data_IF_594019026471
#
_entry.id   IF_594019026471
#
_cell.length_a   1.000
_cell.length_b   1.000
_cell.length_c   1.000
_cell.angle_alpha   90.00
_cell.angle_beta   90.00
_cell.angle_gamma   90.00
#
_symmetry.space_group_name_H-M   'P 1'
#
loop_
_entity.id
_entity.type
_entity.pdbx_description
1 polymer ?
#
# COMPACT_ATOMS: atom_id res chain seq x y z
N UNK A 1 21.26 16.32 48.37
CA UNK A 1 21.08 15.53 46.95
C UNK A 1 19.52 16.21 46.32
N UNK A 2 19.75 16.68 45.11
CA UNK A 2 19.17 16.48 44.14
C UNK A 2 18.07 15.56 43.87
N UNK A 3 16.90 15.78 44.03
CA UNK A 3 15.66 14.29 44.55
C UNK A 3 15.62 13.58 43.00
N UNK A 4 16.53 12.17 43.20
CA UNK A 4 16.48 11.35 42.29
C UNK A 4 15.68 11.69 40.67
N UNK A 5 14.07 12.62 41.03
CA UNK A 5 13.18 12.37 39.78
C UNK A 5 13.97 13.98 39.05
N UNK A 6 14.23 14.97 40.08
CA UNK A 6 14.09 16.69 39.46
C UNK A 6 15.75 15.93 38.64
N UNK A 7 16.08 15.41 39.18
CA UNK A 7 17.66 15.12 38.15
C UNK A 7 17.47 14.57 36.82
N UNK A 8 16.67 13.21 36.39
CA UNK A 8 15.74 12.50 35.52
C UNK A 8 15.21 14.01 34.74
N UNK A 9 14.07 14.25 34.96
CA UNK A 9 13.23 15.43 34.77
C UNK A 9 14.30 16.62 33.99
N UNK A 10 15.41 17.05 34.56
CA UNK A 10 16.40 17.97 33.96
C UNK A 10 17.24 17.20 32.70
N UNK A 11 17.89 15.96 33.08
CA UNK A 11 18.44 15.54 32.16
C UNK A 11 18.15 14.95 30.61
N UNK A 12 16.76 14.65 30.86
CA UNK A 12 15.80 13.97 29.48
C UNK A 12 15.47 15.38 29.15
N UNK A 13 14.90 16.60 29.47
CA UNK A 13 14.70 18.01 29.27
C UNK A 13 16.00 18.89 28.18
N UNK A 14 17.27 18.07 28.50
CA UNK A 14 18.61 19.00 28.18
C UNK A 14 18.89 17.98 26.90
N UNK A 15 18.61 16.79 27.16
CA UNK A 15 19.08 15.61 26.09
C UNK A 15 18.20 16.03 24.68
N UNK A 16 17.00 16.00 25.05
CA UNK A 16 15.75 16.10 23.66
C UNK A 16 16.30 17.44 23.24
N UNK A 17 16.30 18.41 24.23
CA UNK A 17 16.40 19.59 23.68
C UNK A 17 18.13 19.56 22.76
N UNK A 18 18.76 19.46 22.83
CA UNK A 18 20.58 19.31 22.62
C UNK A 18 20.50 18.47 20.99
N UNK A 19 19.38 17.52 21.23
CA UNK A 19 19.39 16.70 20.01
C UNK A 19 18.56 17.44 18.39
N UNK A 20 18.26 18.78 18.85
CA UNK A 20 17.11 20.05 18.00
C UNK A 20 18.37 20.97 17.67
N UNK A 21 19.37 21.10 16.38
CA UNK A 21 20.15 22.11 16.48
C UNK A 21 19.73 22.83 15.23
N UNK A 22 20.26 24.13 15.20
CA UNK A 22 20.32 25.13 13.59
C UNK A 22 21.64 25.53 13.71
N UNK A 23 21.77 25.57 12.50
CA UNK A 23 23.18 25.96 11.96
C UNK A 23 22.84 27.10 10.80
N UNK A 24 23.31 28.27 10.84
CA UNK A 24 23.51 29.35 10.06
C UNK A 24 23.18 28.76 8.35
N UNK A 25 22.09 29.05 7.92
CA UNK A 25 22.96 29.04 6.60
C UNK A 25 22.93 30.48 5.40
N UNK A 26 21.91 31.57 6.20
CA UNK A 26 21.99 32.78 5.62
C UNK A 26 21.34 33.30 6.61
N UNK A 27 20.91 34.94 5.92
CA UNK A 27 20.19 35.99 6.41
C UNK A 27 18.73 35.51 7.11
N UNK A 28 18.42 35.26 8.23
CA UNK A 28 17.22 34.73 8.85
C UNK A 28 17.44 33.32 8.15
N UNK A 29 18.02 32.48 7.69
CA UNK A 29 18.21 31.00 7.21
C UNK A 29 18.79 30.38 7.95
N UNK A 30 18.35 28.32 8.27
CA UNK A 30 19.21 27.87 9.11
C UNK A 30 18.40 26.46 9.36
N UNK A 31 19.20 25.93 8.71
CA UNK A 31 19.24 23.90 8.53
C UNK A 31 18.91 23.88 9.95
N UNK A 32 17.68 23.23 10.05
CA UNK A 32 16.89 22.26 11.25
C UNK A 32 17.75 20.83 11.23
N UNK A 33 18.78 20.76 11.93
CA UNK A 33 19.19 19.00 12.78
C UNK A 33 18.30 18.68 13.54
N UNK A 34 17.74 17.18 13.23
CA UNK A 34 17.40 16.73 14.37
C UNK A 34 17.21 15.14 14.48
N UNK A 35 17.31 14.61 15.30
CA UNK A 35 17.21 13.36 15.20
C UNK A 35 16.17 11.98 14.85
N UNK A 36 15.44 12.63 13.65
CA UNK A 36 14.41 12.12 13.20
C UNK A 36 14.95 11.81 11.80
N UNK A 37 15.15 10.49 11.46
CA UNK A 37 15.51 9.81 10.10
C UNK A 37 14.56 9.78 8.78
N UNK A 38 14.61 9.60 7.79
CA UNK A 38 13.73 7.99 6.58
C UNK A 38 14.72 6.96 7.30
N UNK A 39 13.64 6.53 6.86
CA UNK A 39 13.85 4.39 7.13
C UNK A 39 15.06 3.99 7.26
N UNK A 40 15.99 4.24 6.35
CA UNK A 40 17.49 4.26 5.86
C UNK A 40 18.33 4.55 5.99
N UNK A 41 18.23 5.60 7.61
CA UNK A 41 18.73 6.26 8.35
C UNK A 41 18.78 7.58 7.99
N UNK A 42 18.98 8.00 6.87
CA UNK A 42 19.08 9.79 6.08
C UNK A 42 18.22 10.40 6.81
N UNK A 43 18.70 11.43 7.34
CA UNK A 43 18.46 12.56 8.50
C UNK A 43 17.18 13.33 6.93
N UNK A 44 16.10 13.95 7.63
CA UNK A 44 15.06 14.57 7.30
C UNK A 44 15.48 16.04 6.91
N UNK A 45 15.59 16.67 5.36
CA UNK A 45 16.32 17.70 5.28
C UNK A 45 15.76 19.20 5.58
N UNK A 46 16.03 19.94 6.20
CA UNK A 46 14.63 20.89 6.92
C UNK A 46 15.24 22.11 6.92
N UNK A 47 14.98 23.25 6.44
CA UNK A 47 15.18 24.75 6.67
C UNK A 47 14.06 25.65 7.32
N UNK A 48 14.47 25.87 8.75
CA UNK A 48 13.88 26.90 8.85
C UNK A 48 14.46 28.22 8.19
N UNK A 49 13.22 28.82 7.75
CA UNK A 49 13.32 30.63 6.91
C UNK A 49 12.44 31.40 7.38
N UNK A 50 12.38 32.83 7.59
CA UNK A 50 11.61 34.08 8.00
C UNK A 50 10.68 34.36 6.56
N UNK A 51 9.56 34.33 6.90
CA UNK A 51 8.98 34.56 6.06
C UNK A 51 7.57 35.36 6.20
N UNK A 52 7.91 36.93 5.73
CA UNK A 52 6.82 38.03 6.12
C UNK A 52 7.66 38.23 7.46
N UNK A 53 6.31 38.15 8.02
CA UNK A 53 6.46 38.93 9.60
C UNK A 53 6.39 37.37 10.90
N UNK A 54 6.38 36.17 10.02
CA UNK A 54 6.53 35.00 10.32
C UNK A 54 7.32 34.01 10.28
N UNK A 55 7.49 32.81 10.34
CA UNK A 55 8.70 31.66 10.02
C UNK A 55 7.88 30.93 8.84
N UNK A 56 8.79 29.58 8.53
CA UNK A 56 8.49 28.79 7.51
C UNK A 56 9.18 27.82 7.93
N UNK A 57 8.82 25.94 8.08
CA UNK A 57 9.62 25.03 7.84
C UNK A 57 9.23 24.97 6.82
N UNK A 58 10.43 24.09 5.59
CA UNK A 58 10.35 23.69 4.50
C UNK A 58 11.37 22.37 4.28
N UNK A 59 10.82 21.04 3.27
CA UNK A 59 12.11 19.98 3.03
C UNK A 59 12.86 20.60 1.59
N UNK A 60 12.49 21.47 1.31
CA UNK A 60 12.63 22.69 -0.10
C UNK A 60 12.37 21.14 -1.16
N UNK A 61 11.79 20.10 -0.93
CA UNK A 61 11.09 19.12 -1.66
C UNK A 61 11.82 17.36 -1.43
N UNK A 62 12.90 17.43 -0.77
CA UNK A 62 13.56 16.84 -0.18
C UNK A 62 12.91 15.08 -0.12
N UNK A 63 11.70 15.34 0.69
CA UNK A 63 10.53 14.42 1.27
C UNK A 63 10.74 13.77 -0.11
N UNK A 64 9.67 14.42 -1.04
CA UNK A 64 9.23 14.01 -2.13
C UNK A 64 10.43 13.02 -3.05
N UNK A 65 11.22 13.87 -3.14
CA UNK A 65 12.94 13.24 -3.75
C UNK A 65 13.14 11.87 -3.38
N UNK A 66 13.15 12.19 -1.67
CA UNK A 66 13.76 10.86 -1.54
C UNK A 66 12.97 9.54 -1.79
N UNK A 67 11.42 9.69 -1.44
CA UNK A 67 10.32 8.83 -1.45
C UNK A 67 10.47 8.22 -3.43
N UNK A 68 10.66 9.17 -4.00
CA UNK A 68 10.93 8.85 -5.71
C UNK A 68 11.96 7.56 -6.10
N UNK A 69 12.43 7.03 -4.72
CA UNK A 69 13.82 6.11 -4.71
C UNK A 69 12.65 4.75 -4.64
N UNK A 70 11.89 4.66 -3.74
CA UNK A 70 11.67 3.86 -3.89
C UNK A 70 10.29 3.51 -4.31
N UNK A 71 8.80 4.62 -4.86
CA UNK A 71 8.42 4.24 -5.27
C UNK A 71 7.90 5.53 -6.56
N UNK A 72 7.00 4.92 -7.44
CA UNK A 72 6.18 6.27 -8.58
C UNK A 72 5.69 7.02 -7.72
N UNK A 73 6.16 8.45 -8.12
CA UNK A 73 5.20 9.53 -7.44
C UNK A 73 3.84 9.68 -8.02
N UNK A 74 3.65 9.23 -9.54
CA UNK A 74 2.48 9.25 -9.91
C UNK A 74 1.34 8.11 -9.09
N UNK A 75 1.97 7.66 -7.93
CA UNK A 75 0.97 7.11 -7.18
C UNK A 75 0.03 7.91 -6.04
N UNK A 76 1.11 8.70 -5.84
CA UNK A 76 0.45 10.17 -5.02
C UNK A 76 -0.49 11.20 -5.67
N UNK A 77 -0.68 11.04 -6.72
CA UNK A 77 -1.95 12.34 -7.41
C UNK A 77 -3.90 11.39 -7.22
N UNK A 78 -4.12 9.88 -7.47
CA UNK A 78 -4.88 9.35 -7.51
C UNK A 78 -4.58 8.02 -6.43
N UNK A 79 -5.85 7.52 -5.96
CA UNK A 79 -6.12 6.39 -5.26
C UNK A 79 -6.09 6.94 -3.76
N UNK A 80 -6.30 5.60 -3.12
CA UNK A 80 -5.88 5.23 -1.18
C UNK A 80 -4.62 6.86 -1.23
N UNK A 81 -3.33 6.43 -1.68
CA UNK A 81 -2.17 6.98 -1.11
C UNK A 81 -2.32 8.47 -1.50
N UNK A 82 -3.18 9.05 -2.40
CA UNK A 82 -3.30 10.35 -2.36
C UNK A 82 -3.87 11.19 -1.33
N UNK A 83 -5.53 10.00 -1.29
CA UNK A 83 -6.32 10.54 -0.07
C UNK A 83 -5.64 10.95 1.27
N UNK A 84 -4.92 9.47 1.37
CA UNK A 84 -3.83 9.61 2.84
C UNK A 84 -2.91 10.91 2.88
N UNK A 85 -2.08 11.39 1.99
CA UNK A 85 -1.57 12.53 1.49
C UNK A 85 -2.02 13.89 2.41
N UNK A 86 -3.17 13.66 1.42
CA UNK A 86 -4.04 14.90 0.76
C UNK A 86 -4.87 15.19 2.70
N UNK A 87 -5.39 13.94 3.69
CA UNK A 87 -5.30 13.96 4.83
C UNK A 87 -4.38 14.47 5.68
N UNK A 88 -3.20 13.69 5.34
CA UNK A 88 -2.04 13.84 6.34
C UNK A 88 -1.73 15.68 6.12
N UNK A 89 -1.90 15.87 5.33
CA UNK A 89 -1.46 17.29 4.22
C UNK A 89 -2.40 18.50 5.64
N UNK A 90 -3.65 17.99 5.33
CA UNK A 90 -4.88 18.98 5.68
C UNK A 90 -4.95 18.99 7.38
N UNK A 91 -4.53 17.63 8.54
CA UNK A 91 -4.86 17.63 9.43
C UNK A 91 -3.52 18.27 10.20
N UNK A 92 -2.08 18.29 9.54
CA UNK A 92 -1.06 18.94 10.20
C UNK A 92 -0.77 20.34 9.61
N UNK A 93 -1.61 21.05 8.58
CA UNK A 93 -1.79 22.22 8.04
C UNK A 93 -0.26 22.60 7.58
N UNK A 94 0.13 21.69 6.77
CA UNK A 94 1.30 21.75 5.79
C UNK A 94 0.83 21.71 4.23
N UNK A 95 1.26 22.80 3.21
CA UNK A 95 0.96 23.10 2.08
C UNK A 95 2.49 22.56 1.42
N UNK A 96 1.79 22.05 0.49
CA UNK A 96 2.52 21.92 -1.07
C UNK A 96 2.49 22.55 -1.97
N UNK A 97 3.91 23.24 -2.12
CA UNK A 97 4.32 24.28 -3.38
C UNK A 97 5.30 23.95 -4.26
N UNK A 98 5.13 23.39 -5.26
CA UNK A 98 6.16 23.58 -6.51
C UNK A 98 7.12 21.90 -5.70
N UNK A 99 6.33 21.09 -5.30
CA UNK A 99 7.04 19.48 -4.93
C UNK A 99 7.93 20.42 -3.03
N UNK A 100 7.63 21.33 -2.90
CA UNK A 100 7.83 21.45 -1.37
C UNK A 100 6.74 21.55 -0.14
N UNK A 101 7.25 20.32 0.67
CA UNK A 101 5.98 20.91 2.17
C UNK A 101 6.73 21.46 3.19
N UNK A 102 5.69 22.51 3.20
CA UNK A 102 5.87 23.80 3.74
C UNK A 102 4.96 24.01 5.37
N UNK A 103 5.06 24.81 6.44
CA UNK A 103 4.66 24.66 7.61
C UNK A 103 5.08 26.20 7.55
N UNK A 104 3.94 27.15 7.68
CA UNK A 104 4.11 28.64 8.67
C UNK A 104 3.46 28.90 9.67
N UNK A 105 3.90 29.60 11.07
CA UNK A 105 3.85 29.47 12.18
C UNK A 105 4.56 30.82 12.87
N UNK A 106 3.67 31.33 13.76
CA UNK A 106 4.21 32.57 14.21
C UNK A 106 5.57 32.43 15.49
N UNK A 107 6.60 33.35 16.02
CA UNK A 107 7.72 33.36 16.39
C UNK A 107 7.73 32.68 17.54
N UNK A 108 6.79 32.23 18.04
CA UNK A 108 6.38 31.85 19.60
C UNK A 108 6.20 30.14 19.28
N UNK A 109 5.52 29.97 18.38
CA UNK A 109 5.05 28.71 18.23
C UNK A 109 6.25 27.63 17.77
N UNK A 110 7.65 28.30 17.45
CA UNK A 110 8.45 27.48 16.47
C UNK A 110 8.57 25.62 17.33
N UNK A 111 8.80 25.68 18.23
CA UNK A 111 9.00 24.37 18.96
C UNK A 111 8.16 23.26 18.36
N UNK A 112 6.62 23.82 18.62
CA UNK A 112 5.47 23.12 17.90
C UNK A 112 5.36 22.69 16.88
N UNK A 113 5.45 23.58 16.18
CA UNK A 113 5.34 23.71 14.61
C UNK A 113 6.89 22.62 13.98
N UNK A 114 7.93 22.31 14.59
CA UNK A 114 8.66 21.69 14.05
C UNK A 114 8.08 20.23 15.09
N UNK A 115 7.69 19.94 15.98
CA UNK A 115 7.16 18.66 16.23
C UNK A 115 6.25 18.45 15.47
N UNK A 116 4.97 19.20 14.62
CA UNK A 116 4.28 18.92 13.90
C UNK A 116 4.53 18.89 12.21
N UNK A 117 5.85 19.57 11.98
CA UNK A 117 6.10 18.76 10.58
C UNK A 117 6.46 17.86 10.81
N UNK A 118 7.44 17.36 11.71
CA UNK A 118 8.05 16.02 11.70
C UNK A 118 7.09 14.65 11.56
N UNK A 119 6.02 14.95 12.37
CA UNK A 119 5.02 14.16 12.58
C UNK A 119 4.47 13.82 10.70
N UNK A 120 4.73 14.93 10.49
CA UNK A 120 4.09 15.14 9.10
C UNK A 120 5.00 14.27 8.07
N UNK A 121 6.23 14.95 8.13
CA UNK A 121 6.98 14.01 7.21
C UNK A 121 7.10 12.69 7.27
N UNK A 122 7.53 12.07 8.45
CA UNK A 122 7.58 11.01 9.20
C UNK A 122 6.17 9.98 8.18
N UNK A 123 5.03 10.49 8.28
CA UNK A 123 3.56 9.73 7.77
C UNK A 123 3.59 9.99 6.19
N UNK A 124 4.42 10.93 6.17
CA UNK A 124 4.29 11.00 4.22
C UNK A 124 5.19 9.96 3.60
N UNK A 125 6.43 10.10 4.69
CA UNK A 125 7.38 8.96 4.07
C UNK A 125 6.92 7.65 4.23
N UNK A 126 6.30 7.45 5.44
CA UNK A 126 5.52 6.04 5.06
C UNK A 126 4.42 5.45 4.18
N UNK A 127 4.17 6.42 3.45
CA UNK A 127 3.52 6.00 1.98
C UNK A 127 3.90 5.51 1.25
N UNK A 128 5.32 5.16 1.22
CA UNK A 128 6.47 4.32 0.21
C UNK A 128 6.64 3.36 0.76
N UNK A 129 5.71 2.75 1.58
CA UNK A 129 5.55 1.63 2.40
C UNK A 129 4.47 0.95 2.52
N UNK A 130 3.26 1.65 2.06
CA UNK A 130 1.88 1.06 1.67
C UNK A 130 2.11 0.30 0.05
N UNK A 131 2.95 -0.09 -0.36
CA UNK A 131 3.09 -0.99 -1.35
C UNK A 131 3.35 -2.35 -1.10
N UNK A 132 2.32 -2.83 -1.54
CA UNK A 132 1.98 -4.55 -2.21
C UNK A 132 2.10 -5.80 -1.12
N UNK A 133 2.60 -5.51 0.29
CA UNK A 133 2.58 -6.98 1.42
C UNK A 133 1.26 -6.64 1.71
N UNK A 134 0.81 -5.48 2.59
CA UNK A 134 0.13 -5.61 3.73
C UNK A 134 -1.29 -5.86 2.33
N UNK A 135 -1.41 -5.17 1.56
CA UNK A 135 -2.67 -5.26 0.86
C UNK A 135 -3.40 -6.66 0.04
N UNK A 136 -2.14 -7.01 0.08
CA UNK A 136 -2.01 -8.67 -0.88
C UNK A 136 -2.73 -9.87 -0.36
N UNK A 137 -2.26 -9.37 1.28
CA UNK A 137 -2.55 -10.26 2.54
C UNK A 137 -4.21 -10.43 2.46
N UNK A 138 -4.57 -8.83 3.01
CA UNK A 138 -5.97 -8.76 2.91
C UNK A 138 -7.15 -9.71 1.88
N UNK A 139 -6.89 -9.37 0.42
CA UNK A 139 -7.55 -9.79 -0.47
C UNK A 139 -7.65 -10.92 -1.10
N UNK A 140 -6.77 -11.68 -0.32
CA UNK A 140 -6.37 -13.00 -0.41
C UNK A 140 -7.27 -13.77 1.05
N UNK A 141 -7.18 -13.14 2.14
CA UNK A 141 -7.61 -13.60 3.48
C UNK A 141 -9.32 -13.10 2.95
N UNK A 142 -9.73 -12.15 2.48
CA UNK A 142 -11.39 -11.92 2.00
C UNK A 142 -11.77 -12.90 1.27
N UNK A 143 -11.10 -13.01 -0.21
CA UNK A 143 -11.41 -13.88 -1.08
C UNK A 143 -11.37 -15.33 -0.58
N UNK A 144 -10.62 -15.71 0.43
CA UNK A 144 -10.77 -16.86 1.24
C UNK A 144 -12.25 -17.27 2.42
N UNK A 145 -12.38 -16.29 2.90
CA UNK A 145 -13.34 -15.69 3.91
C UNK A 145 -15.28 -15.65 3.04
N UNK A 146 -14.67 -14.94 1.55
CA UNK A 146 -16.10 -15.39 0.64
C UNK A 146 -16.27 -16.38 -0.06
N UNK A 147 -15.49 -17.41 -0.08
CA UNK A 147 -15.29 -18.66 -1.03
C UNK A 147 -15.95 -19.30 0.17
N UNK A 148 -15.66 -19.71 1.64
CA UNK A 148 -15.70 -19.88 2.72
C UNK A 148 -17.49 -19.68 2.74
N UNK A 149 -17.80 -18.38 2.63
CA UNK A 149 -19.30 -18.39 3.12
C UNK A 149 -20.15 -18.69 2.10
N UNK A 150 -19.87 -18.09 0.70
CA UNK A 150 -20.82 -18.83 -0.47
C UNK A 150 -20.68 -20.35 -1.05
N UNK A 151 -19.51 -20.91 -0.67
CA UNK A 151 -19.72 -22.48 -1.10
C UNK A 151 -19.60 -23.22 0.31
N UNK A 152 -20.46 -24.50 0.10
CA UNK A 152 -21.21 -25.75 0.61
C UNK A 152 -19.55 -26.64 1.27
N UNK A 153 -19.53 -26.28 2.74
CA UNK A 153 -18.30 -27.55 2.98
C UNK A 153 -18.34 -28.70 2.49
N UNK A 154 -17.14 -29.01 1.98
CA UNK A 154 -16.51 -30.19 2.17
C UNK A 154 -16.51 -30.24 0.13
N UNK A 155 -17.22 -29.12 -0.34
CA UNK A 155 -17.14 -29.22 -2.06
C UNK A 155 -16.00 -28.02 -2.83
N UNK A 156 -15.10 -27.93 -1.54
CA UNK A 156 -14.10 -26.78 -2.39
C UNK A 156 -12.58 -27.10 -1.65
N UNK A 157 -11.27 -27.55 -2.29
CA UNK A 157 -10.02 -27.18 -1.66
C UNK A 157 -9.31 -25.65 -1.94
N UNK A 158 -9.23 -25.18 -1.50
CA UNK A 158 -8.27 -24.23 -1.35
C UNK A 158 -6.73 -24.32 -2.00
N UNK A 159 -5.90 -23.84 -2.61
CA UNK A 159 -4.64 -24.21 -3.23
C UNK A 159 -4.52 -25.37 -4.04
N UNK A 160 -5.35 -25.77 -4.63
CA UNK A 160 -5.46 -27.47 -4.80
C UNK A 160 -4.11 -27.07 -6.31
N UNK A 161 -4.21 -28.53 -6.54
CA UNK A 161 -3.24 -28.88 -7.69
C UNK A 161 -3.47 -29.86 -8.13
N UNK A 162 -3.52 -30.16 -9.64
CA UNK A 162 -3.81 -31.86 -10.19
C UNK A 162 -2.28 -32.94 -10.36
N UNK A 163 -2.55 -33.50 -9.38
CA UNK A 163 -1.32 -33.97 -8.71
C UNK A 163 -0.68 -35.36 -9.94
N UNK A 164 -1.51 -35.34 -10.83
CA UNK A 164 -1.33 -36.52 -11.18
C UNK A 164 -0.64 -36.02 -12.99
N UNK A 165 -0.62 -34.67 -13.02
CA UNK A 165 -0.20 -34.12 -14.43
C UNK A 165 1.22 -32.77 -13.69
N UNK A 166 0.92 -32.49 -12.03
CA UNK A 166 2.11 -31.03 -11.74
C UNK A 166 2.06 -31.81 -10.46
N UNK A 167 3.51 -32.87 -10.22
CA UNK A 167 3.93 -33.13 -9.16
C UNK A 167 4.73 -31.93 -8.52
N UNK A 168 5.08 -30.54 -9.09
CA UNK A 168 6.32 -29.85 -8.50
C UNK A 168 5.25 -28.59 -8.52
N UNK A 169 4.25 -28.62 -8.50
CA UNK A 169 2.76 -27.31 -7.88
C UNK A 169 3.04 -26.27 -8.59
N UNK A 170 3.69 -26.14 -9.74
CA UNK A 170 3.72 -24.87 -10.67
C UNK A 170 2.44 -24.26 -10.95
N UNK A 171 1.24 -24.95 -11.29
CA UNK A 171 -0.14 -24.90 -11.28
C UNK A 171 -0.87 -24.76 -10.39
N UNK A 172 -1.02 -23.91 -9.50
CA UNK A 172 -2.01 -24.02 -8.02
C UNK A 172 -3.35 -22.89 -8.97
N UNK A 173 -4.52 -23.53 -8.17
CA UNK A 173 -5.91 -23.42 -8.47
C UNK A 173 -6.05 -22.43 -7.26
N UNK A 174 -6.84 -21.34 -6.89
CA UNK A 174 -6.31 -20.52 -5.76
C UNK A 174 -7.73 -21.35 -4.58
N UNK A 175 -8.94 -21.75 -5.35
CA UNK A 175 -9.59 -22.29 -5.05
C UNK A 175 -10.73 -23.31 -6.33
N UNK A 176 -10.37 -24.71 -5.92
CA UNK A 176 -11.06 -25.49 -6.20
C UNK A 176 -12.62 -26.10 -6.33
N UNK A 177 -13.55 -25.76 -6.61
CA UNK A 177 -14.35 -26.49 -6.34
C UNK A 177 -15.23 -27.73 -7.21
N UNK A 178 -15.31 -28.89 -6.90
CA UNK A 178 -15.45 -30.33 -6.91
C UNK A 178 -16.92 -30.66 -7.01
N UNK A 179 -17.52 -32.20 -6.88
CA UNK A 179 -18.24 -32.77 -6.77
C UNK A 179 -19.80 -32.13 -8.14
N UNK A 180 -19.01 -32.14 -9.16
CA UNK A 180 -19.92 -31.44 -10.88
C UNK A 180 -18.89 -32.38 -11.73
N UNK A 181 -19.95 -32.14 -12.84
CA UNK A 181 -19.79 -32.94 -14.17
C UNK A 181 -18.81 -32.26 -14.65
N UNK A 182 -18.12 -30.60 -14.14
CA UNK A 182 -17.24 -30.22 -15.29
C UNK A 182 -17.05 -28.88 -13.65
N UNK A 183 -15.93 -29.50 -12.93
CA UNK A 183 -15.11 -28.56 -11.82
C UNK A 183 -14.79 -26.85 -12.38
N UNK A 184 -15.25 -26.54 -11.26
CA UNK A 184 -15.02 -25.04 -11.31
C UNK A 184 -13.30 -24.70 -10.38
N UNK A 185 -12.91 -24.03 -11.34
CA UNK A 185 -11.56 -23.29 -10.89
C UNK A 185 -11.75 -21.75 -10.60
N UNK A 186 -11.44 -21.27 -9.29
CA UNK A 186 -11.21 -20.22 -8.66
C UNK A 186 -10.44 -19.29 -9.05
N UNK A 187 -9.91 -18.46 -9.01
CA UNK A 187 -8.89 -17.59 -9.33
C UNK A 187 -8.94 -16.48 -8.67
N UNK A 188 -7.78 -16.02 -7.82
CA UNK A 188 -7.63 -14.21 -6.91
C UNK A 188 -6.65 -13.97 -7.85
N UNK A 189 -6.86 -12.55 -8.67
CA UNK A 189 -5.64 -12.66 -9.14
C UNK A 189 -5.96 -10.35 -8.66
N UNK A 190 -4.50 -10.38 -8.06
CA UNK A 190 -4.21 -8.94 -7.44
C UNK A 190 -2.96 -8.20 -8.43
N UNK A 191 -2.57 -9.08 -9.57
CA UNK A 191 -1.54 -8.14 -10.60
C UNK A 191 -1.25 -8.74 -11.82
N UNK A 192 -0.89 -8.06 -12.49
CA UNK A 192 -0.36 -8.61 -13.64
C UNK A 192 0.70 -9.61 -13.90
N UNK A 193 1.11 -10.00 -12.86
CA UNK A 193 2.22 -11.38 -12.44
C UNK A 193 0.90 -12.77 -12.54
N UNK A 194 0.10 -12.58 -11.20
CA UNK A 194 -0.92 -13.54 -11.17
C UNK A 194 -1.61 -13.90 -12.45
N UNK A 195 -2.09 -12.46 -13.12
CA UNK A 195 -2.85 -12.66 -14.38
C UNK A 195 -2.28 -13.54 -15.49
N UNK A 196 -0.95 -13.09 -15.56
CA UNK A 196 0.04 -14.30 -16.33
C UNK A 196 0.32 -15.77 -16.22
N UNK A 197 0.34 -15.96 -15.09
CA UNK A 197 0.64 -17.50 -14.39
C UNK A 197 -0.51 -18.01 -14.38
N UNK A 198 -1.76 -17.32 -14.29
CA UNK A 198 -2.86 -18.22 -14.41
C UNK A 198 -3.57 -18.31 -15.52
N UNK A 199 -3.18 -17.06 -16.88
CA UNK A 199 -3.66 -17.56 -18.18
C UNK A 199 -2.29 -18.97 -18.56
N UNK A 200 -1.31 -18.96 -18.31
CA UNK A 200 -0.45 -20.14 -18.36
C UNK A 200 -1.00 -21.34 -17.92
N UNK A 201 -1.41 -21.45 -16.67
CA UNK A 201 -2.09 -22.19 -15.89
C UNK A 201 -3.28 -23.23 -16.81
N UNK A 202 -4.73 -21.96 -17.20
CA UNK A 202 -5.29 -22.44 -17.87
C UNK A 202 -5.15 -23.29 -19.13
N UNK A 203 -3.96 -22.74 -19.93
CA UNK A 203 -3.71 -23.00 -21.35
C UNK A 203 -2.86 -24.60 -21.54
N UNK A 204 -2.09 -24.71 -19.70
CA UNK A 204 -1.51 -25.90 -19.59
C UNK A 204 -2.99 -27.37 -19.38
N UNK A 205 -3.87 -26.56 -18.61
CA UNK A 205 -5.09 -27.80 -18.03
C UNK A 205 -5.71 -27.75 -19.78
N UNK A 206 -6.05 -26.78 -20.48
CA UNK A 206 -6.61 -27.36 -21.79
C UNK A 206 -5.49 -28.14 -22.27
N UNK A 207 -3.65 -28.00 -22.38
CA UNK A 207 -3.28 -29.22 -22.56
C UNK A 207 -3.17 -30.41 -22.65
N UNK A 208 -3.74 -30.35 -21.14
CA UNK A 208 -3.98 -31.75 -20.08
C UNK A 208 -5.39 -32.53 -20.57
N UNK A 209 -6.08 -31.77 -21.11
CA UNK A 209 -7.29 -32.32 -21.12
C UNK A 209 -8.04 -32.45 -20.12
N UNK A 210 -7.90 -31.53 -19.25
CA UNK A 210 -8.39 -31.48 -17.91
C UNK A 210 -10.43 -30.43 -18.05
N UNK A 211 -11.17 -30.92 -18.23
CA UNK A 211 -12.25 -30.29 -18.25
C UNK A 211 -12.31 -29.25 -16.66
N UNK A 212 -12.95 -28.13 -17.58
CA UNK A 212 -12.78 -27.03 -16.29
C UNK A 212 -13.83 -25.82 -17.00
N UNK A 213 -14.32 -25.45 -15.79
CA UNK A 213 -15.02 -23.88 -16.29
C UNK A 213 -13.91 -22.93 -14.81
N UNK A 214 -13.99 -21.70 -15.87
CA UNK A 214 -12.78 -20.66 -15.25
C UNK A 214 -13.63 -19.16 -14.30
N UNK A 215 -13.50 -18.99 -12.82
CA UNK A 215 -13.69 -17.82 -12.80
C UNK A 215 -12.40 -17.26 -12.33
N UNK A 216 -12.58 -16.06 -12.77
CA UNK A 216 -11.41 -14.76 -12.29
C UNK A 216 -11.82 -13.80 -11.28
N UNK A 217 -11.24 -13.14 -10.32
CA UNK A 217 -12.17 -12.53 -9.12
C UNK A 217 -10.49 -11.71 -9.39
N UNK A 218 -11.08 -10.47 -9.84
CA UNK A 218 -9.60 -9.24 -9.41
C UNK A 218 -9.41 -8.45 -8.34
N UNK A 219 -8.40 -8.16 -7.63
CA UNK A 219 -8.51 -6.91 -6.68
C UNK A 219 -9.21 -5.66 -7.25
N UNK A 220 -8.68 -5.43 -8.10
CA UNK A 220 -8.78 -4.46 -8.96
C UNK A 220 -8.44 -4.36 -10.45
N UNK A 221 -9.03 -4.81 -10.99
CA UNK A 221 -9.31 -5.10 -12.73
C UNK A 221 -8.55 -3.72 -13.62
N UNK A 222 -8.59 -2.80 -13.13
CA UNK A 222 -8.65 -1.40 -13.89
C UNK A 222 -6.74 -1.77 -13.92
N UNK A 223 -6.36 -1.97 -12.72
CA UNK A 223 -5.20 -2.15 -12.25
C UNK A 223 -3.76 -3.25 -13.27
N UNK A 224 -4.39 -4.08 -14.31
CA UNK A 224 -4.08 -4.94 -14.96
C UNK A 224 -3.40 -4.23 -16.29
N UNK A 225 -2.57 -4.24 -16.64
CA UNK A 225 -2.52 -4.21 -18.40
C UNK A 225 -2.92 -4.45 -19.10
N UNK A 226 -3.79 -3.43 -20.11
CA UNK A 226 -4.68 -3.95 -20.92
C UNK A 226 -3.99 -5.20 -22.12
N UNK A 227 -2.85 -5.39 -22.55
CA UNK A 227 -2.30 -7.06 -23.71
C UNK A 227 -2.26 -7.35 -22.48
N UNK A 228 -2.40 -7.98 -21.41
CA UNK A 228 -1.88 -9.26 -19.89
C UNK A 228 -3.59 -9.30 -20.04
N UNK A 229 -4.17 -8.30 -19.81
CA UNK A 229 -6.13 -9.03 -19.81
C UNK A 229 -6.44 -9.24 -20.72
N UNK A 230 -6.59 -8.57 -21.93
CA UNK A 230 -6.53 -9.33 -23.20
C UNK A 230 -6.47 -10.86 -23.54
N UNK A 231 -5.33 -11.07 -23.37
CA UNK A 231 -5.08 -12.58 -23.35
C UNK A 231 -5.35 -13.33 -22.21
N UNK A 232 -5.79 -12.65 -20.83
CA UNK A 232 -6.41 -13.08 -20.10
C UNK A 232 -8.00 -13.99 -20.35
N UNK A 233 -8.19 -12.81 -21.35
CA UNK A 233 -9.51 -12.92 -21.34
C UNK A 233 -9.90 -13.60 -22.71
N UNK A 234 -9.22 -13.98 -23.16
CA UNK A 234 -9.37 -15.47 -24.33
C UNK A 234 -9.65 -16.15 -23.77
N UNK A 235 -8.71 -16.77 -22.67
CA UNK A 235 -9.15 -18.23 -21.97
C UNK A 235 -9.56 -18.42 -21.07
N UNK A 236 -10.54 -17.31 -20.02
CA UNK A 236 -11.44 -17.31 -18.97
C UNK A 236 -12.41 -17.36 -19.19
N UNK A 237 -13.29 -17.35 -18.70
CA UNK A 237 -15.06 -18.06 -19.07
C UNK A 237 -15.41 -16.57 -18.21
N UNK A 238 -15.82 -16.80 -17.04
CA UNK A 238 -16.70 -15.18 -16.21
C UNK A 238 -15.10 -14.25 -15.69
N UNK A 239 -15.10 -13.06 -15.29
CA UNK A 239 -14.72 -12.32 -14.53
C UNK A 239 -15.35 -11.40 -13.87
N UNK A 240 -14.97 -10.60 -12.55
CA UNK A 240 -15.45 -10.20 -11.60
C UNK A 240 -14.26 -9.05 -11.20
N UNK A 241 -14.67 -7.75 -11.91
CA UNK A 241 -13.30 -6.38 -11.65
C UNK A 241 -12.69 -6.31 -10.67
N UNK A 242 -13.16 -6.48 -9.67
CA UNK A 242 -13.46 -6.20 -8.00
C UNK A 242 -14.40 -7.43 -7.24
N UNK A 243 -13.83 -7.90 -5.71
CA UNK A 243 -14.55 -8.29 -4.61
C UNK A 243 -15.44 -8.00 -4.46
N UNK A 244 -15.05 -6.34 -4.05
CA UNK A 244 -15.52 -5.91 -2.86
C UNK A 244 -16.99 -5.14 -3.87
N UNK A 245 -16.71 -5.05 -5.21
CA UNK A 245 -17.78 -3.97 -5.61
C UNK A 245 -18.85 -5.04 -6.44
N UNK A 246 -18.28 -6.90 -6.67
CA UNK A 246 -19.18 -7.28 -7.09
C UNK A 246 -19.53 -8.22 -6.56
N UNK A 247 -19.53 -8.40 -4.99
CA UNK A 247 -19.75 -8.99 -4.09
C UNK A 247 -21.70 -9.74 -4.03
N UNK A 248 -22.27 -9.41 -4.35
CA UNK A 248 -23.66 -10.18 -4.58
C UNK A 248 -23.69 -10.62 -6.17
N UNK A 249 -23.14 -10.52 -7.25
CA UNK A 249 -22.99 -10.69 -8.39
C UNK A 249 -22.02 -11.88 -8.15
N UNK A 250 -21.14 -12.13 -7.90
CA UNK A 250 -20.26 -13.20 -7.13
C UNK A 250 -21.08 -14.71 -6.79
N UNK A 251 -21.78 -13.97 -5.45
CA UNK A 251 -22.67 -15.13 -4.67
C UNK A 251 -23.50 -15.56 -5.45
N UNK A 252 -24.33 -14.81 -6.58
CA UNK A 252 -25.70 -15.41 -7.44
C UNK A 252 -25.04 -16.03 -8.52
N UNK A 253 -23.59 -15.69 -8.96
CA UNK A 253 -23.20 -16.82 -9.84
C UNK A 253 -22.69 -18.15 -9.25
N UNK A 254 -22.30 -18.28 -7.70
CA UNK A 254 -21.42 -19.07 -7.27
C UNK A 254 -23.01 -20.10 -7.20
N UNK A 255 -23.97 -19.36 -6.35
CA UNK A 255 -25.24 -20.15 -5.91
C UNK A 255 -25.88 -20.84 -7.67
N UNK A 256 -25.58 -20.32 -8.53
CA UNK A 256 -26.05 -20.80 -9.93
C UNK A 256 -24.92 -22.18 -10.07
N UNK A 257 -23.85 -22.02 -10.45
CA UNK A 257 -23.35 -22.70 -10.73
C UNK A 257 -22.64 -23.81 -9.90
N UNK A 258 -22.64 -24.28 -8.79
CA UNK A 258 -22.87 -24.85 -7.79
C UNK A 258 -23.51 -25.98 -7.21
N UNK A 259 -24.98 -25.81 -8.19
CA UNK A 259 -26.52 -26.55 -8.14
C UNK A 259 -26.18 -27.50 -8.87
#
# INVERSE_FOLDING_TARGET
>A
MLNTTEHIANDFKEKVSEAVRLHEEGVNRYRVLTPFTFDDGDGFSIVLQKNGNGWMLSDEGHTFMHMSYEMDMAALERGNRAEILDSVLNNFGISESDGSLEIRFEPDEAGNALYTYLQALTKISDLSYLNREIVKSTFIEDFKQTMQAELPDGRYTFDHHFEEHDQQKSYPVDCFVNNMEVPLLIFAIQNDVKCRDVTISLHQFEKWGIPFRSLAIFENQTDINRKVLARFSDVSDKQFSSLISNKERIHNYLETAVK
#
